data_IF_297428912769
#
_entry.id   IF_297428912769
#
_cell.length_a   1.000
_cell.length_b   1.000
_cell.length_c   1.000
_cell.angle_alpha   90.00
_cell.angle_beta   90.00
_cell.angle_gamma   90.00
#
_symmetry.space_group_name_H-M   'P 1'
#
loop_
_entity.id
_entity.type
_entity.pdbx_description
1 polymer ?
#
# COMPACT_ATOMS: atom_id res chain seq x y z
N UNK A 1 10.12 19.15 -3.16
CA UNK A 1 9.85 19.57 -2.21
C UNK A 1 8.93 19.80 -0.80
N UNK A 2 7.66 19.68 -1.64
CA UNK A 2 6.80 19.75 -0.92
C UNK A 2 6.33 18.50 -0.34
N UNK A 3 6.44 17.49 -1.26
CA UNK A 3 5.94 16.29 -0.62
C UNK A 3 7.23 15.87 0.52
N UNK A 4 8.31 16.10 0.96
CA UNK A 4 9.66 15.98 1.54
C UNK A 4 8.70 16.59 2.74
N UNK A 5 8.13 17.83 2.76
CA UNK A 5 7.98 18.74 3.97
C UNK A 5 6.58 17.96 4.44
N UNK A 6 5.68 17.42 3.92
CA UNK A 6 4.55 16.72 4.24
C UNK A 6 4.78 15.18 4.93
N UNK A 7 5.85 14.54 4.13
CA UNK A 7 6.19 13.60 5.34
C UNK A 7 7.16 13.61 6.23
N UNK A 8 7.99 14.97 6.69
CA UNK A 8 7.88 15.31 7.54
C UNK A 8 7.17 15.94 8.92
N UNK A 9 5.85 16.28 8.33
CA UNK A 9 5.17 16.21 9.07
C UNK A 9 4.37 14.82 9.91
N UNK A 10 4.65 13.96 9.36
CA UNK A 10 3.82 12.84 9.65
C UNK A 10 5.03 12.09 10.71
N UNK A 11 5.98 12.79 11.50
CA UNK A 11 6.65 11.92 12.50
C UNK A 11 5.65 12.33 13.41
N UNK A 12 5.02 11.05 14.26
CA UNK A 12 4.17 10.86 15.49
C UNK A 12 4.74 12.10 16.21
N UNK A 13 3.97 13.33 16.71
CA UNK A 13 4.27 13.91 17.87
C UNK A 13 3.32 13.08 19.07
N UNK A 14 3.96 12.38 19.82
CA UNK A 14 4.16 12.18 21.57
C UNK A 14 2.38 13.06 21.72
N UNK A 15 0.91 12.53 21.54
CA UNK A 15 -0.06 13.38 22.08
C UNK A 15 -0.46 12.41 22.68
N UNK A 16 -0.65 12.29 24.13
CA UNK A 16 -1.59 11.21 24.77
C UNK A 16 -2.84 12.83 25.17
N UNK A 17 -3.52 12.48 25.00
CA UNK A 17 -5.47 13.13 24.89
C UNK A 17 -5.73 13.50 23.64
N UNK A 18 -6.53 12.73 22.79
CA UNK A 18 -7.66 12.78 22.54
C UNK A 18 -8.16 11.75 22.21
N UNK A 19 -9.65 11.91 22.60
CA UNK A 19 -10.50 11.14 22.29
C UNK A 19 -11.05 11.44 20.49
N UNK A 20 -10.61 11.03 19.67
CA UNK A 20 -10.98 12.06 18.38
C UNK A 20 -10.99 10.53 17.75
N UNK A 21 -11.47 10.55 16.66
CA UNK A 21 -11.72 9.94 15.58
C UNK A 21 -10.86 8.63 14.92
N UNK A 22 -10.84 7.86 15.33
CA UNK A 22 -10.08 7.21 14.64
C UNK A 22 -10.87 6.15 13.07
N UNK A 23 -10.21 5.42 12.17
CA UNK A 23 -10.77 4.84 11.41
C UNK A 23 -11.53 3.66 11.67
N UNK A 24 -12.66 3.31 11.60
CA UNK A 24 -13.24 2.26 11.40
C UNK A 24 -12.99 1.00 10.58
N UNK A 25 -11.68 0.36 11.14
CA UNK A 25 -11.36 -1.18 9.95
C UNK A 25 -12.06 -2.12 9.92
N UNK A 26 -13.00 -2.51 10.63
CA UNK A 26 -14.14 -3.59 10.69
C UNK A 26 -15.18 -3.16 10.05
N UNK A 27 -15.26 -1.85 9.87
CA UNK A 27 -17.06 -1.21 8.96
C UNK A 27 -16.34 -0.98 7.51
N UNK A 28 -15.38 -2.40 6.83
CA UNK A 28 -15.67 -2.20 5.39
C UNK A 28 -16.45 -2.71 4.31
N UNK A 29 -16.51 -2.74 3.57
CA UNK A 29 -17.75 -2.97 2.30
C UNK A 29 -16.75 -3.17 1.16
N UNK A 30 -17.28 -4.08 0.38
CA UNK A 30 -16.78 -4.38 -1.21
C UNK A 30 -17.57 -3.46 -1.81
N UNK A 31 -16.80 -2.18 -2.75
CA UNK A 31 -17.45 -0.73 -3.07
C UNK A 31 -17.57 -1.50 -5.03
N UNK A 32 -16.35 -1.56 -5.33
CA UNK A 32 -16.46 -1.66 -6.75
C UNK A 32 -15.34 -2.62 -6.96
N UNK A 33 -15.06 -2.74 -8.87
CA UNK A 33 -14.11 -2.98 -9.24
C UNK A 33 -14.08 -2.82 -10.43
N UNK A 34 -12.50 -2.06 -10.90
CA UNK A 34 -12.31 -1.63 -12.24
C UNK A 34 -11.30 -2.46 -13.24
N UNK A 35 -12.25 -2.79 -14.19
CA UNK A 35 -10.88 -3.29 -15.02
C UNK A 35 -10.33 -2.00 -16.41
N UNK A 36 -10.93 -0.94 -16.60
CA UNK A 36 -10.61 -0.19 -17.34
C UNK A 36 -10.58 1.26 -16.96
N UNK A 37 -10.21 2.28 -17.40
CA UNK A 37 -10.44 3.40 -16.29
C UNK A 37 -11.37 4.36 -16.79
N UNK A 38 -12.32 3.91 -17.54
CA UNK A 38 -13.77 4.95 -17.81
C UNK A 38 -14.88 3.69 -16.28
N UNK A 39 -14.05 2.86 -15.67
CA UNK A 39 -14.90 2.27 -14.76
C UNK A 39 -14.51 3.30 -13.20
N UNK A 40 -13.76 3.80 -13.01
CA UNK A 40 -13.14 4.22 -12.13
C UNK A 40 -13.97 4.86 -11.54
N UNK A 41 -14.78 5.07 -9.81
CA UNK A 41 -15.48 5.56 -9.08
C UNK A 41 -14.64 7.07 -8.82
N UNK A 42 -15.62 8.00 -8.68
CA UNK A 42 -15.65 9.05 -8.14
C UNK A 42 -14.64 9.18 -6.52
N UNK A 43 -13.43 9.81 -6.76
CA UNK A 43 -12.93 10.09 -5.24
C UNK A 43 -13.44 11.03 -4.26
N UNK A 44 -14.34 10.58 -3.70
CA UNK A 44 -15.10 11.56 -2.46
C UNK A 44 -14.82 11.29 -1.10
N UNK A 45 -14.01 10.11 -1.14
CA UNK A 45 -13.20 9.75 0.67
C UNK A 45 -11.75 9.89 -0.09
N UNK A 46 -10.99 10.12 1.29
CA UNK A 46 -9.53 9.46 1.07
C UNK A 46 -9.26 8.24 0.97
N UNK A 47 -8.35 8.15 -0.52
CA UNK A 47 -7.79 7.39 -0.99
C UNK A 47 -6.62 6.16 -0.06
N UNK A 48 -6.62 5.29 0.48
CA UNK A 48 -5.05 4.60 0.91
C UNK A 48 -5.38 3.51 -0.14
N UNK A 49 -4.05 3.44 -0.68
CA UNK A 49 -3.73 3.04 -2.17
C UNK A 49 -3.13 2.04 -1.39
N UNK A 50 -2.79 0.64 -1.70
CA UNK A 50 -2.41 -0.64 -1.85
C UNK A 50 -1.53 -1.21 -3.04
N UNK A 51 -0.14 -0.91 -3.41
CA UNK A 51 0.71 -1.43 -4.37
C UNK A 51 1.93 -2.19 -4.11
N UNK A 52 2.06 -3.63 -4.62
CA UNK A 52 2.99 -4.03 -4.33
C UNK A 52 3.30 -5.42 -5.26
N UNK A 53 4.36 -5.48 -5.90
CA UNK A 53 4.39 -7.10 -6.46
C UNK A 53 3.41 -8.29 -6.13
N UNK A 54 2.76 -9.16 -7.41
CA UNK A 54 2.35 -10.21 -7.02
C UNK A 54 2.53 -11.13 -6.15
N UNK A 55 1.78 -11.18 -5.09
CA UNK A 55 2.49 -12.54 -4.21
C UNK A 55 2.96 -11.63 -3.01
N UNK A 56 3.37 -10.73 -3.07
CA UNK A 56 4.75 -9.76 -1.61
C UNK A 56 3.71 -10.18 -0.83
N UNK A 57 2.24 -10.44 -0.17
CA UNK A 57 1.28 -10.14 0.99
C UNK A 57 0.57 -9.23 1.06
N UNK A 58 -0.07 -8.76 -0.13
CA UNK A 58 -0.89 -7.31 -0.07
C UNK A 58 -2.33 -7.62 0.42
N UNK A 59 -2.58 -9.03 -0.32
CA UNK A 59 -4.06 -9.30 0.14
C UNK A 59 -4.18 -9.92 1.26
N UNK A 60 -3.24 -10.44 2.00
CA UNK A 60 -2.57 -10.82 3.57
C UNK A 60 -2.76 -9.58 4.60
N UNK A 61 -2.25 -8.45 4.00
CA UNK A 61 -2.18 -7.48 4.71
C UNK A 61 -3.32 -6.74 4.84
N UNK A 62 -4.14 -6.55 3.88
CA UNK A 62 -5.67 -5.62 3.96
C UNK A 62 -6.41 -6.49 4.51
N UNK A 63 -6.15 -7.92 4.17
CA UNK A 63 -7.46 -8.46 4.93
C UNK A 63 -7.21 -8.62 6.86
N UNK A 64 -5.58 -8.66 7.15
CA UNK A 64 -5.17 -8.25 8.31
C UNK A 64 -5.67 -7.03 8.97
N UNK A 65 -5.73 -5.88 8.23
CA UNK A 65 -6.09 -4.70 8.71
C UNK A 65 -7.82 -4.72 8.83
N UNK A 66 -8.32 -5.04 7.99
CA UNK A 66 -9.45 -5.17 8.38
C UNK A 66 -10.29 -6.15 9.27
N UNK A 67 -9.46 -7.03 9.47
CA UNK A 67 -9.78 -8.43 10.51
C UNK A 67 -10.80 -9.21 9.72
N UNK A 68 -10.78 -9.51 8.58
CA UNK A 68 -11.24 -10.48 7.71
C UNK A 68 -10.63 -11.05 6.92
N UNK A 69 -11.35 -12.23 7.00
CA UNK A 69 -10.14 -13.71 6.27
C UNK A 69 -10.30 -13.90 4.52
N UNK A 70 -11.27 -12.81 3.87
CA UNK A 70 -11.18 -13.20 3.04
C UNK A 70 -11.45 -11.94 2.06
N UNK A 71 -12.35 -10.49 2.59
CA UNK A 71 -12.01 -9.76 1.91
C UNK A 71 -11.70 -8.86 0.75
N UNK A 72 -9.89 -9.08 0.50
CA UNK A 72 -8.94 -9.39 -0.61
C UNK A 72 -9.46 -10.69 -0.93
N UNK A 73 -9.39 -10.94 -1.72
CA UNK A 73 -9.23 -12.74 -2.31
C UNK A 73 -7.64 -12.74 -2.65
N UNK A 74 -6.90 -13.67 -2.03
CA UNK A 74 -5.71 -13.85 -2.14
C UNK A 74 -5.82 -14.96 -3.63
N UNK A 75 -5.75 -13.96 -5.03
CA UNK A 75 -5.81 -14.77 -5.86
C UNK A 75 -4.59 -15.58 -6.17
N UNK A 76 -4.67 -16.53 -6.23
CA UNK A 76 -3.70 -17.74 -6.67
C UNK A 76 -3.74 -18.63 -8.40
N UNK A 77 -4.42 -17.40 -9.01
CA UNK A 77 -5.03 -17.74 -10.18
C UNK A 77 -4.49 -16.86 -11.50
N UNK A 78 -3.11 -16.89 -12.12
CA UNK A 78 -2.45 -16.23 -13.18
C UNK A 78 -3.54 -16.79 -13.97
N UNK A 79 -3.42 -15.20 -14.69
CA UNK A 79 -4.63 -15.05 -16.01
C UNK A 79 -6.32 -14.60 -15.79
N UNK A 80 -6.03 -13.88 -14.52
CA UNK A 80 -7.70 -13.32 -14.12
C UNK A 80 -7.35 -11.91 -14.70
N UNK A 81 -8.34 -11.21 -15.08
CA UNK A 81 -8.19 -10.10 -15.53
C UNK A 81 -7.56 -8.84 -14.60
N UNK A 82 -6.63 -8.18 -14.67
CA UNK A 82 -6.21 -7.37 -13.65
C UNK A 82 -7.11 -6.35 -13.58
N UNK A 83 -7.64 -6.39 -11.94
CA UNK A 83 -8.68 -4.97 -11.80
C UNK A 83 -7.93 -4.16 -10.14
N UNK A 84 -8.25 -2.82 -10.30
CA UNK A 84 -8.59 -2.52 -9.17
C UNK A 84 -9.83 -2.70 -8.49
N UNK A 85 -9.46 -2.82 -7.12
CA UNK A 85 -10.43 -3.23 -6.05
C UNK A 85 -10.61 -2.45 -4.91
N UNK A 86 -12.18 -1.32 -4.82
CA UNK A 86 -12.72 -0.40 -4.21
C UNK A 86 -12.90 -0.94 -3.13
N UNK A 87 -12.72 -0.60 -1.48
CA UNK A 87 -13.45 -1.18 -0.52
C UNK A 87 -13.57 0.42 0.40
N UNK A 88 -14.90 0.55 0.72
CA UNK A 88 -15.30 1.83 1.43
C UNK A 88 -15.69 1.56 2.76
N UNK A 89 -14.95 2.28 3.66
CA UNK A 89 -14.69 2.54 5.07
C UNK A 89 -16.00 3.80 5.45
N UNK A 90 -15.90 3.63 6.55
CA UNK A 90 -16.69 5.51 6.73
C UNK A 90 -15.97 6.37 6.64
N UNK A 91 -14.58 6.70 7.35
CA UNK A 91 -13.59 7.38 6.81
C UNK A 91 -12.90 7.90 6.07
N UNK A 92 -12.71 6.67 5.02
CA UNK A 92 -12.01 6.51 3.80
C UNK A 92 -11.91 5.32 2.84
N UNK A 93 -11.43 5.56 1.51
CA UNK A 93 -11.67 4.13 0.86
C UNK A 93 -10.22 3.23 0.27
N UNK A 94 -10.06 2.12 0.36
CA UNK A 94 -9.31 1.21 0.55
C UNK A 94 -8.87 1.23 -1.07
N UNK A 95 -7.73 1.12 -1.80
CA UNK A 95 -7.76 0.85 -3.41
C UNK A 95 -6.67 -0.45 -3.39
N UNK A 96 -7.44 -1.44 -3.62
CA UNK A 96 -6.20 -2.74 -3.92
C UNK A 96 -5.81 -2.58 -5.06
N UNK A 97 -4.77 -2.13 -5.95
CA UNK A 97 -4.07 -1.79 -6.99
C UNK A 97 -3.98 -3.45 -7.65
N UNK A 98 -4.03 -3.50 -8.79
CA UNK A 98 -3.24 -4.96 -9.47
C UNK A 98 -2.21 -4.91 -8.80
N UNK A 99 -1.66 -6.00 -8.69
CA UNK A 99 -0.12 -6.54 -8.54
C UNK A 99 0.36 -6.30 -9.87
N UNK A 100 2.08 -6.11 -9.47
CA UNK A 100 2.77 -6.28 -10.83
C UNK A 100 3.72 -7.38 -10.77
N UNK A 101 4.64 -7.30 -12.00
CA UNK A 101 6.01 -8.64 -11.97
C UNK A 101 5.10 -9.70 -11.83
N UNK A 102 4.50 -9.65 -12.92
CA UNK A 102 3.73 -11.00 -13.19
C UNK A 102 4.72 -11.98 -14.40
N UNK A 103 5.47 -13.21 -14.26
CA UNK A 103 6.42 -13.31 -15.47
C UNK A 103 5.79 -13.95 -16.29
N UNK A 104 4.62 -14.50 -16.41
CA UNK A 104 3.84 -14.89 -17.18
C UNK A 104 2.20 -14.22 -17.65
N UNK A 105 2.51 -13.16 -18.01
CA UNK A 105 1.37 -12.59 -18.94
C UNK A 105 1.27 -11.71 -20.35
N UNK A 106 0.37 -11.61 -21.13
CA UNK A 106 1.13 -11.29 -22.65
C UNK A 106 1.28 -9.91 -22.28
N UNK A 107 1.87 -9.43 -23.58
CA UNK A 107 2.09 -8.32 -24.03
C UNK A 107 0.70 -7.33 -23.69
N UNK A 108 -0.45 -7.83 -24.29
CA UNK A 108 -1.60 -7.49 -24.42
C UNK A 108 -2.00 -6.76 -22.86
N UNK A 109 -1.71 -7.99 -21.86
CA UNK A 109 -2.59 -7.96 -20.59
C UNK A 109 -1.78 -6.77 -19.47
N UNK A 110 -0.09 -6.64 -20.27
CA UNK A 110 0.87 -5.49 -19.67
C UNK A 110 0.51 -4.36 -19.84
N UNK A 111 -0.05 -4.05 -21.61
CA UNK A 111 -0.60 -2.83 -21.65
C UNK A 111 -1.90 -2.46 -21.08
N UNK A 112 -2.54 -3.06 -20.94
CA UNK A 112 -3.79 -3.03 -20.53
C UNK A 112 -3.78 -2.34 -19.01
N UNK A 113 -3.45 -3.24 -18.15
CA UNK A 113 -2.39 -3.10 -16.50
C UNK A 113 -2.18 -1.68 -16.65
N UNK A 114 -0.83 -1.08 -17.62
CA UNK A 114 -0.21 0.31 -17.20
C UNK A 114 -1.58 0.92 -17.72
N UNK A 115 -2.37 1.17 -19.01
CA UNK A 115 -3.17 1.64 -19.00
C UNK A 115 -4.85 1.94 -18.20
N UNK A 116 -4.45 1.24 -17.35
CA UNK A 116 -5.72 0.61 -16.34
C UNK A 116 -4.93 1.97 -15.20
N UNK A 117 -3.68 1.48 -14.43
CA UNK A 117 -2.94 2.73 -13.41
C UNK A 117 -2.54 4.00 -14.13
N UNK A 118 -1.95 4.33 -15.50
CA UNK A 118 -2.38 5.08 -15.58
C UNK A 118 -3.25 6.18 -15.43
N UNK A 119 -4.41 5.74 -15.89
CA UNK A 119 -5.93 6.34 -15.78
C UNK A 119 -6.02 6.37 -14.24
N UNK A 120 -5.55 5.49 -13.47
CA UNK A 120 -6.12 6.02 -12.07
C UNK A 120 -5.03 7.22 -11.78
N UNK A 121 -3.96 6.74 -11.61
CA UNK A 121 -3.26 8.29 -11.24
C UNK A 121 -3.30 9.64 -11.87
N UNK A 122 -3.45 9.56 -12.76
CA UNK A 122 -3.95 10.81 -13.88
C UNK A 122 -5.45 11.30 -13.71
N UNK A 123 -6.44 10.06 -12.78
CA UNK A 123 -7.52 11.32 -12.46
C UNK A 123 -7.36 11.69 -11.26
N UNK A 124 -7.98 13.20 -11.32
CA UNK A 124 -8.42 13.93 -10.00
C UNK A 124 -8.40 13.13 -9.00
N UNK A 125 -7.81 12.25 -7.95
CA UNK A 125 -8.18 11.68 -6.64
C UNK A 125 -7.65 11.71 -5.34
N UNK A 126 -8.31 11.82 -4.33
CA UNK A 126 -7.99 11.81 -3.03
C UNK A 126 -7.03 11.47 -2.27
N UNK A 127 -5.73 10.88 -3.50
CA UNK A 127 -5.04 9.77 -2.63
C UNK A 127 -4.47 10.43 -1.18
N UNK A 128 -4.50 9.89 0.17
CA UNK A 128 -4.18 10.41 1.29
C UNK A 128 -2.82 9.52 1.20
N UNK A 129 -2.54 8.32 1.35
CA UNK A 129 -1.80 7.99 1.26
C UNK A 129 -1.31 6.33 0.26
N UNK A 130 0.00 6.28 0.14
CA UNK A 130 0.25 4.83 -1.05
C UNK A 130 1.20 3.93 0.10
N UNK A 131 0.25 3.00 0.18
CA UNK A 131 1.23 1.45 0.58
C UNK A 131 1.82 0.82 0.26
N UNK A 132 3.21 1.29 -0.58
CA UNK A 132 3.86 0.30 -1.26
C UNK A 132 4.60 -0.89 -0.79
N UNK A 133 4.18 -1.82 -1.07
CA UNK A 133 4.47 -3.33 -0.43
C UNK A 133 6.09 -3.84 -0.61
N UNK A 134 6.78 -4.06 -0.22
CA UNK A 134 7.69 -5.20 -0.31
C UNK A 134 8.06 -6.74 0.25
N UNK A 135 8.71 -7.11 0.04
CA UNK A 135 9.17 -8.93 0.60
C UNK A 135 10.24 -8.66 1.35
N UNK A 136 10.09 -8.47 2.31
CA UNK A 136 11.21 -8.49 3.88
C UNK A 136 12.53 -9.39 3.27
N UNK A 137 12.21 -10.56 2.59
CA UNK A 137 13.32 -11.30 2.44
C UNK A 137 14.28 -11.09 1.46
N UNK A 138 13.78 -10.04 0.50
CA UNK A 138 14.47 -9.77 -0.57
C UNK A 138 15.09 -8.64 -0.70
N UNK A 139 16.14 -8.26 -1.48
CA UNK A 139 16.20 -6.79 -2.21
C UNK A 139 14.91 -6.52 -3.01
N UNK A 140 14.65 -5.17 -3.32
CA UNK A 140 13.56 -4.78 -4.14
C UNK A 140 13.84 -5.08 -5.59
N UNK A 141 12.94 -5.50 -6.32
CA UNK A 141 12.91 -5.44 -7.82
C UNK A 141 13.19 -4.56 -8.44
N UNK A 142 13.38 -4.31 -9.86
CA UNK A 142 13.60 -3.30 -10.93
C UNK A 142 12.09 -2.60 -10.85
N UNK A 143 10.90 -3.52 -10.81
CA UNK A 143 9.32 -3.63 -10.86
C UNK A 143 8.70 -2.17 -9.92
N UNK A 144 9.71 -2.87 -8.82
CA UNK A 144 9.36 -2.13 -7.02
C UNK A 144 10.40 -0.57 -7.30
N UNK A 145 11.37 -0.61 -7.87
CA UNK A 145 12.07 0.75 -8.07
C UNK A 145 11.21 1.64 -9.00
N UNK A 146 10.78 0.53 -10.04
CA UNK A 146 10.21 1.91 -10.75
C UNK A 146 9.00 2.56 -10.41
N UNK A 147 7.98 1.62 -9.29
CA UNK A 147 6.96 1.90 -8.66
C UNK A 147 7.40 2.83 -7.79
N UNK A 148 8.09 2.82 -6.86
CA UNK A 148 9.05 3.97 -5.58
C UNK A 148 9.18 5.06 -6.76
N UNK A 149 9.99 5.15 -8.08
CA UNK A 149 10.42 6.26 -8.60
C UNK A 149 8.95 6.70 -8.77
N UNK A 150 7.78 6.47 -9.66
CA UNK A 150 6.68 7.12 -10.07
C UNK A 150 6.22 7.57 -8.89
N UNK A 151 6.39 7.16 -7.34
CA UNK A 151 5.40 7.72 -6.69
C UNK A 151 6.53 8.91 -6.18
N UNK A 152 7.27 8.89 -6.04
CA UNK A 152 8.65 10.10 -5.65
C UNK A 152 8.33 11.31 -6.95
N UNK A 153 8.12 10.62 -7.89
CA UNK A 153 8.10 11.91 -9.42
C UNK A 153 6.55 12.33 -9.42
N UNK A 154 5.52 11.72 -8.71
CA UNK A 154 4.27 12.31 -9.07
C UNK A 154 3.89 12.98 -7.31
N UNK A 155 4.65 12.65 -6.74
CA UNK A 155 4.75 14.25 -5.44
C UNK A 155 3.67 13.49 -4.39
N UNK A 156 3.55 11.98 -4.76
CA UNK A 156 2.61 11.14 -3.76
C UNK A 156 2.79 10.65 -2.59
N UNK A 157 2.12 11.12 -1.33
CA UNK A 157 2.38 10.72 0.04
C UNK A 157 2.61 8.52 0.08
N UNK A 158 3.63 8.64 0.01
CA UNK A 158 3.56 7.20 0.63
C UNK A 158 4.64 6.20 1.62
N UNK A 159 4.21 5.12 2.09
CA UNK A 159 4.75 4.40 3.33
C UNK A 159 5.31 3.00 2.40
N UNK A 160 6.60 2.67 2.70
CA UNK A 160 6.93 1.20 2.37
C UNK A 160 6.34 0.14 3.56
N UNK A 161 5.75 -0.80 3.32
CA UNK A 161 5.93 -1.91 4.24
C UNK A 161 6.10 -3.06 4.14
N UNK A 162 7.50 -4.01 4.49
CA UNK A 162 8.05 -4.71 4.10
C UNK A 162 7.29 -5.91 4.86
N UNK A 163 6.37 -7.14 4.05
CA UNK A 163 5.69 -8.10 4.36
C UNK A 163 6.65 -9.28 4.99
N UNK A 164 6.08 -10.16 5.41
CA UNK A 164 6.95 -11.75 5.51
C UNK A 164 8.14 -11.61 6.64
N UNK A 165 8.52 -10.34 7.63
CA UNK A 165 9.81 -10.24 8.87
C UNK A 165 9.35 -11.35 9.32
N UNK A 166 7.86 -13.00 9.60
CA UNK A 166 8.09 -13.86 10.09
C UNK A 166 8.91 -14.79 9.96
N UNK A 167 9.31 -14.54 8.32
CA UNK A 167 10.32 -15.58 7.81
C UNK A 167 11.88 -15.29 8.38
N UNK A 168 12.08 -14.56 8.54
CA UNK A 168 13.52 -13.85 9.15
C UNK A 168 13.69 -14.95 10.49
N UNK A 169 15.47 -15.21 10.63
CA UNK A 169 15.67 -15.30 11.53
C UNK A 169 16.44 -13.58 12.61
N UNK A 170 16.69 -13.78 13.53
CA UNK A 170 16.79 -12.55 14.65
C UNK A 170 18.15 -11.95 13.71
N UNK A 171 19.08 -12.81 12.84
CA UNK A 171 20.21 -12.40 12.20
C UNK A 171 19.66 -11.58 11.21
N UNK A 172 18.75 -12.28 9.85
CA UNK A 172 18.83 -12.21 9.01
C UNK A 172 17.50 -11.04 9.01
N UNK A 173 16.99 -10.32 9.84
CA UNK A 173 16.11 -9.92 10.49
C UNK A 173 16.85 -8.36 10.13
N UNK A 174 17.80 -8.32 11.23
CA UNK A 174 18.73 -7.28 11.68
C UNK A 174 19.55 -6.70 10.22
N UNK A 175 19.62 -7.89 9.74
CA UNK A 175 20.50 -7.69 8.43
C UNK A 175 19.57 -6.85 7.39
N UNK A 176 18.53 -7.40 6.60
CA UNK A 176 17.73 -6.58 6.03
C UNK A 176 16.75 -5.23 6.61
N UNK A 177 16.65 -5.48 8.04
CA UNK A 177 16.19 -4.07 8.20
C UNK A 177 17.45 -3.08 8.62
N UNK A 178 18.71 -3.26 8.64
CA UNK A 178 19.61 -2.28 8.22
C UNK A 178 19.92 -2.06 6.86
N UNK A 179 19.73 -2.87 5.88
CA UNK A 179 19.76 -2.64 4.54
C UNK A 179 18.36 -1.94 4.24
N UNK A 180 17.23 -2.16 4.49
CA UNK A 180 16.07 -1.65 4.15
C UNK A 180 16.44 0.27 4.38
N UNK A 181 17.22 0.85 6.01
CA UNK A 181 17.18 2.01 6.54
C UNK A 181 18.49 2.50 5.58
N UNK A 182 19.37 1.88 4.93
CA UNK A 182 20.19 2.57 4.08
C UNK A 182 19.74 3.16 2.96
N UNK A 183 19.01 2.18 2.26
CA UNK A 183 18.29 1.99 0.91
C UNK A 183 17.51 3.76 0.90
N UNK A 184 16.79 3.31 1.98
CA UNK A 184 15.38 4.83 1.97
C UNK A 184 16.24 6.05 2.87
N UNK A 185 16.97 5.99 3.18
CA UNK A 185 17.44 7.33 4.30
C UNK A 185 17.95 8.36 3.34
N UNK A 186 18.53 7.83 1.81
CA UNK A 186 18.84 9.87 1.19
C UNK A 186 17.21 10.37 0.83
N UNK A 187 16.17 9.45 0.67
CA UNK A 187 15.14 10.35 0.40
C UNK A 187 14.24 10.10 1.44
N UNK A 188 14.60 10.22 2.70
CA UNK A 188 13.78 10.07 3.97
C UNK A 188 12.31 9.16 3.75
N UNK A 189 12.32 8.03 2.97
CA UNK A 189 10.88 7.12 2.95
C UNK A 189 10.74 6.25 4.31
N UNK A 190 9.92 6.50 4.93
CA UNK A 190 9.38 5.83 5.97
C UNK A 190 8.84 4.48 5.42
N UNK A 191 9.52 3.25 6.44
CA UNK A 191 9.21 1.81 6.40
C UNK A 191 8.75 1.53 7.52
N UNK A 192 7.83 0.32 7.26
CA UNK A 192 7.51 -0.46 8.66
C UNK A 192 7.99 -2.27 8.28
N UNK A 193 8.82 -2.82 8.82
CA UNK A 193 8.73 -4.08 8.87
C UNK A 193 7.32 -4.49 9.23
N UNK A 194 6.65 -5.96 8.67
CA UNK A 194 5.52 -6.50 8.77
C UNK A 194 5.56 -7.63 8.72
N UNK A 195 4.72 -8.33 9.78
CA UNK A 195 4.17 -9.94 9.71
C UNK A 195 2.96 -9.66 9.79
N UNK A 196 1.98 -9.74 8.51
CA UNK A 196 0.65 -10.58 8.68
C UNK A 196 0.21 -11.69 9.56
N UNK A 197 1.05 -12.74 9.50
CA UNK A 197 1.20 -13.99 10.37
C UNK A 197 0.79 -13.64 11.96
N UNK A 198 2.29 -13.20 12.64
CA UNK A 198 2.14 -12.80 14.18
C UNK A 198 1.53 -11.33 14.07
N UNK A 199 1.49 -10.41 13.27
CA UNK A 199 0.52 -9.04 13.65
C UNK A 199 1.91 -8.10 13.83
N UNK A 200 3.13 -8.31 13.70
CA UNK A 200 3.92 -7.23 13.69
C UNK A 200 3.95 -6.51 12.91
N UNK A 201 3.87 -5.10 13.55
CA UNK A 201 3.63 -3.51 12.32
C UNK A 201 2.62 -3.15 12.22
N UNK A 202 1.31 -3.84 12.97
CA UNK A 202 0.11 -3.55 12.02
C UNK A 202 -0.35 -2.40 12.81
N UNK A 203 -0.02 -2.28 14.56
CA UNK A 203 -0.59 -0.86 15.32
C UNK A 203 -0.23 0.46 14.36
N UNK A 204 1.28 0.07 13.67
CA UNK A 204 2.32 1.26 13.32
C UNK A 204 1.72 1.52 12.34
N UNK A 205 1.33 0.54 11.28
CA UNK A 205 0.95 1.15 10.22
C UNK A 205 -0.52 1.90 10.09
N UNK A 206 -1.60 1.24 11.33
CA UNK A 206 -2.77 1.58 11.57
C UNK A 206 -2.58 2.83 11.90
N UNK A 207 -1.77 3.42 12.41
CA UNK A 207 -1.63 4.84 13.09
C UNK A 207 -0.98 6.22 11.80
N UNK A 208 -0.50 5.46 10.84
CA UNK A 208 0.30 5.84 9.15
C UNK A 208 -0.94 6.42 9.02
N UNK A 209 -2.15 5.06 8.69
CA UNK A 209 -3.33 5.37 7.91
C UNK A 209 -4.49 6.90 8.54
N UNK A 210 -4.31 5.83 10.11
CA UNK A 210 -5.12 7.49 10.51
C UNK A 210 -4.73 8.29 10.35
N UNK A 211 -3.39 8.92 10.44
CA UNK A 211 -2.81 10.16 10.55
C UNK A 211 -2.65 10.85 8.86
N UNK A 212 -3.05 9.86 8.03
CA UNK A 212 -3.02 10.44 6.36
C UNK A 212 -4.85 10.73 6.05
N UNK A 213 -5.51 9.80 6.67
CA UNK A 213 -7.19 9.91 6.74
C UNK A 213 -7.67 11.09 7.34
N UNK A 214 -6.83 11.40 9.00
CA UNK A 214 -7.83 12.28 9.64
C UNK A 214 -6.89 13.62 9.82
N UNK A 215 -5.58 14.14 9.01
CA UNK A 215 -4.89 14.88 8.90
C UNK A 215 -4.30 15.81 10.23
N UNK A 216 -4.35 14.15 11.01
CA UNK A 216 -3.50 14.42 12.41
C UNK A 216 -1.50 14.56 12.14
#
# INVERSE_FOLDING_TARGET
HKAIRRQRQMCIRDSSDSKGNTVNFQSVEFEAAAGRADQLKKSDLPEIVFSGKSNVGKSSLINKLVNRKALARVSATPGKTATINFFRLPECRFVDLPGYGYAKVSQSEKQRWAKLMQGYFDAERNVALVIQILDMRHEPTADDFDMINFLIERDLPFLVVCTKSDKLNKTQFNTQNAYFEDLFREHEIPFIPYSSQTGFGLETLKQHIEAAVLGN
#
